data_IF_538474893930
#
_entry.id   IF_538474893930
#
_cell.length_a   1.000
_cell.length_b   1.000
_cell.length_c   1.000
_cell.angle_alpha   90.00
_cell.angle_beta   90.00
_cell.angle_gamma   90.00
#
_symmetry.space_group_name_H-M   'P 1'
#
loop_
_entity.id
_entity.type
_entity.pdbx_description
1 polymer ?
#
# COMPACT_ATOMS: atom_id res chain seq x y z
N UNK A 1 9.68 -25.88 20.75
CA UNK A 1 9.47 -27.55 20.17
C UNK A 1 9.36 -28.70 21.38
N UNK A 2 8.14 -29.54 21.22
CA UNK A 2 8.16 -30.71 22.27
C UNK A 2 9.37 -31.71 22.40
N UNK A 3 9.95 -31.73 23.53
CA UNK A 3 10.72 -32.49 24.08
C UNK A 3 10.97 -33.94 23.03
N UNK A 4 9.52 -34.58 23.72
CA UNK A 4 9.31 -36.01 23.34
C UNK A 4 9.34 -36.28 21.33
N UNK A 5 8.68 -35.30 20.75
CA UNK A 5 9.06 -35.21 19.19
C UNK A 5 10.57 -35.16 18.78
N UNK A 6 11.32 -34.13 19.80
CA UNK A 6 12.68 -33.95 19.11
C UNK A 6 13.86 -35.12 19.55
N UNK A 7 13.65 -35.75 20.72
CA UNK A 7 14.13 -37.52 21.20
C UNK A 7 13.74 -38.59 19.80
N UNK A 8 12.87 -38.11 18.66
CA UNK A 8 12.33 -39.31 17.91
C UNK A 8 13.15 -38.75 16.80
N UNK A 9 12.68 -37.32 15.88
CA UNK A 9 12.84 -36.99 14.68
C UNK A 9 13.65 -36.19 14.67
N UNK A 10 14.87 -35.90 15.72
CA UNK A 10 15.84 -35.33 15.70
C UNK A 10 15.89 -33.98 15.73
N UNK A 11 16.88 -32.36 15.23
CA UNK A 11 15.99 -31.43 15.05
C UNK A 11 15.80 -31.06 14.27
N UNK A 12 14.19 -30.18 14.72
CA UNK A 12 13.19 -29.85 13.28
C UNK A 12 13.59 -28.37 12.77
N UNK A 13 13.71 -27.92 11.99
CA UNK A 13 14.40 -27.15 10.95
C UNK A 13 12.07 -26.43 10.55
N UNK A 14 11.90 -25.26 10.90
CA UNK A 14 10.96 -24.35 10.34
C UNK A 14 10.77 -23.62 9.79
N UNK A 15 10.73 -23.16 8.48
CA UNK A 15 10.66 -22.04 7.67
C UNK A 15 9.72 -21.45 7.21
N UNK A 16 9.44 -20.47 7.09
CA UNK A 16 7.82 -19.94 6.33
C UNK A 16 8.83 -18.55 5.43
N UNK A 17 7.94 -18.47 3.96
CA UNK A 17 8.11 -17.62 3.20
C UNK A 17 7.25 -17.38 2.20
N UNK A 18 7.21 -15.89 1.94
CA UNK A 18 6.18 -15.11 1.16
C UNK A 18 6.69 -14.55 -0.16
N UNK A 19 6.58 -14.88 -1.59
CA UNK A 19 6.84 -14.23 -2.42
C UNK A 19 5.67 -13.77 -3.22
N UNK A 20 5.62 -12.80 -4.13
CA UNK A 20 5.27 -12.36 -5.05
C UNK A 20 4.48 -11.32 -4.69
N UNK A 21 3.79 -10.83 -5.64
CA UNK A 21 2.23 -9.57 -5.52
C UNK A 21 1.54 -9.08 -6.31
N UNK A 22 0.54 -8.78 -6.05
CA UNK A 22 -0.56 -8.17 -6.98
C UNK A 22 0.01 -6.67 -7.74
N UNK A 23 0.00 -6.82 -8.85
CA UNK A 23 0.51 -5.68 -9.86
C UNK A 23 -0.79 -4.63 -10.12
N UNK A 24 -0.78 -3.18 -10.40
CA UNK A 24 -1.35 -2.79 -11.28
C UNK A 24 -0.67 -1.46 -12.46
N UNK A 25 -1.93 -2.05 -13.02
CA UNK A 25 -1.38 -1.09 -14.97
C UNK A 25 -2.74 -0.10 -14.66
N UNK A 26 -2.43 0.64 -14.84
CA UNK A 26 -3.93 1.79 -14.88
C UNK A 26 -3.49 3.06 -15.97
N UNK A 27 -4.57 3.03 -16.98
CA UNK A 27 -4.69 4.49 -18.07
C UNK A 27 -6.00 4.67 -17.82
N UNK A 28 -5.87 6.32 -18.08
CA UNK A 28 -6.81 7.65 -17.95
C UNK A 28 -6.94 8.91 -18.24
N UNK A 29 -8.15 9.05 -17.91
CA UNK A 29 -8.07 10.62 -18.77
C UNK A 29 -8.82 11.48 -18.33
N UNK A 30 -8.66 13.02 -18.51
CA UNK A 30 -9.71 14.24 -17.54
C UNK A 30 -9.53 15.28 -18.06
N UNK A 31 -10.86 16.34 -18.06
CA UNK A 31 -11.29 17.06 -18.65
C UNK A 31 -11.47 18.16 -17.28
N UNK A 32 -11.12 19.20 -17.60
CA UNK A 32 -11.55 20.91 -17.22
C UNK A 32 -12.47 21.36 -17.57
N UNK A 33 -14.41 21.39 -16.95
CA UNK A 33 -15.03 21.96 -17.26
C UNK A 33 -15.09 23.77 -16.64
N UNK A 34 -15.40 24.98 -17.64
CA UNK A 34 -15.30 26.46 -17.17
C UNK A 34 -13.99 26.58 -16.02
N UNK A 35 -13.32 25.92 -16.45
CA UNK A 35 -11.64 26.37 -15.52
C UNK A 35 -11.75 25.98 -13.87
N UNK A 36 -12.99 25.08 -13.56
CA UNK A 36 -12.93 25.12 -11.92
C UNK A 36 -13.52 23.60 -11.79
N UNK A 37 -14.32 23.01 -12.17
CA UNK A 37 -15.08 21.57 -12.24
C UNK A 37 -14.21 20.96 -13.20
N UNK A 38 -13.24 19.54 -12.58
CA UNK A 38 -12.42 18.71 -13.24
C UNK A 38 -13.22 17.26 -13.50
N UNK A 39 -13.41 16.70 -14.73
CA UNK A 39 -13.94 14.89 -14.10
C UNK A 39 -12.82 14.28 -14.66
N UNK A 40 -12.72 13.14 -13.99
CA UNK A 40 -11.82 12.13 -14.70
C UNK A 40 -12.48 11.15 -14.11
N UNK A 41 -11.92 9.60 -15.50
CA UNK A 41 -11.98 8.63 -15.04
C UNK A 41 -10.52 7.80 -15.81
N UNK A 42 -10.32 7.02 -15.15
CA UNK A 42 -9.31 5.57 -14.93
C UNK A 42 -9.52 4.34 -15.39
N UNK A 43 -9.03 3.37 -16.04
CA UNK A 43 -9.39 2.07 -16.20
C UNK A 43 -8.03 1.47 -15.51
N UNK A 44 -8.17 0.31 -14.75
CA UNK A 44 -7.14 -0.65 -13.72
C UNK A 44 -7.19 -2.01 -14.25
N UNK A 45 -5.90 -2.06 -14.33
CA UNK A 45 -5.69 -3.87 -14.64
C UNK A 45 -4.81 -4.19 -13.54
N UNK A 46 -5.64 -5.42 -13.07
CA UNK A 46 -5.02 -6.00 -11.82
C UNK A 46 -4.18 -7.16 -12.40
N UNK A 47 -3.22 -7.47 -11.78
CA UNK A 47 -2.89 -9.01 -12.16
C UNK A 47 -1.16 -9.03 -11.65
N UNK A 48 -1.23 -10.60 -11.52
CA UNK A 48 -0.16 -11.41 -10.67
C UNK A 48 0.09 -12.65 -9.60
N UNK A 49 0.76 -13.20 -8.88
CA UNK A 49 0.43 -14.15 -8.12
C UNK A 49 1.02 -13.83 -6.60
N UNK A 50 0.84 -14.62 -6.17
CA UNK A 50 1.17 -14.63 -4.22
C UNK A 50 1.29 -15.91 -3.70
N UNK A 51 2.93 -16.49 -3.44
CA UNK A 51 2.81 -17.73 -2.90
C UNK A 51 3.45 -17.62 -1.56
N UNK A 52 2.99 -18.83 -0.73
CA UNK A 52 3.29 -19.00 1.15
C UNK A 52 3.66 -20.26 0.71
N UNK A 53 5.22 -20.41 1.19
CA UNK A 53 5.95 -21.66 1.44
C UNK A 53 6.04 -21.71 2.86
N UNK A 54 5.46 -23.00 3.32
CA UNK A 54 6.15 -23.84 5.01
C UNK A 54 6.83 -24.70 4.46
N UNK A 55 7.65 -25.08 4.69
CA UNK A 55 9.06 -26.07 4.91
C UNK A 55 9.38 -26.25 6.29
N UNK A 56 8.98 -27.63 6.40
CA UNK A 56 9.14 -28.66 7.91
C UNK A 56 10.20 -29.59 7.76
N UNK A 57 11.61 -29.30 7.97
CA UNK A 57 12.43 -30.18 8.10
C UNK A 57 12.37 -31.35 9.35
N UNK A 58 13.11 -32.26 9.14
CA UNK A 58 13.65 -33.18 10.19
C UNK A 58 15.21 -33.48 10.08
N UNK A 59 15.95 -33.68 11.00
CA UNK A 59 17.11 -34.18 11.02
C UNK A 59 17.36 -35.54 10.88
N UNK A 60 16.55 -36.02 11.09
CA UNK A 60 16.28 -37.90 11.29
C UNK A 60 16.07 -37.82 9.97
N UNK A 61 16.95 -39.14 9.38
CA UNK A 61 16.49 -39.35 7.73
C UNK A 61 15.50 -40.19 7.84
N UNK A 62 14.79 -41.03 9.13
CA UNK A 62 14.02 -41.38 8.87
C UNK A 62 12.32 -41.04 8.59
N UNK A 63 12.41 -39.79 8.87
CA UNK A 63 11.42 -39.03 8.67
C UNK A 63 11.47 -37.88 7.26
N UNK A 64 9.96 -37.92 6.55
CA UNK A 64 9.86 -37.19 5.49
C UNK A 64 9.80 -35.70 5.83
N UNK A 65 10.68 -34.80 5.33
CA UNK A 65 10.59 -33.50 5.72
C UNK A 65 9.35 -32.95 4.22
N UNK A 66 8.04 -32.30 5.09
CA UNK A 66 7.23 -31.55 4.20
C UNK A 66 7.38 -30.17 3.75
N UNK A 67 7.03 -29.90 2.73
CA UNK A 67 6.42 -28.73 2.21
C UNK A 67 5.66 -28.51 1.71
N UNK A 68 4.40 -27.60 2.34
CA UNK A 68 3.42 -26.88 2.01
C UNK A 68 3.17 -25.79 1.10
N UNK A 69 2.19 -25.53 0.45
CA UNK A 69 2.51 -24.34 0.10
C UNK A 69 1.37 -23.77 -0.67
N UNK A 70 0.77 -22.35 -0.84
CA UNK A 70 -0.48 -21.77 -1.18
C UNK A 70 0.04 -20.85 -2.37
N UNK A 71 -0.40 -20.92 -3.45
CA UNK A 71 -0.58 -20.04 -4.60
C UNK A 71 -1.78 -19.60 -4.84
N UNK A 72 -1.82 -17.97 -4.93
CA UNK A 72 -3.10 -17.83 -5.10
C UNK A 72 -2.56 -16.34 -6.45
N UNK A 73 -3.30 -16.97 -7.75
CA UNK A 73 -2.62 -16.24 -8.98
C UNK A 73 -4.20 -15.35 -9.59
N UNK A 74 -4.42 -14.01 -9.43
CA UNK A 74 -5.49 -13.06 -9.59
C UNK A 74 -5.18 -12.17 -11.16
N UNK A 75 -6.48 -12.20 -11.82
CA UNK A 75 -6.73 -10.95 -12.91
C UNK A 75 -7.59 -10.26 -12.63
N UNK A 76 -7.71 -8.91 -12.94
CA UNK A 76 -8.86 -8.16 -13.06
C UNK A 76 -9.00 -6.70 -13.62
N UNK A 77 -9.91 -6.24 -13.46
CA UNK A 77 -10.12 -4.91 -13.68
C UNK A 77 -11.02 -4.07 -13.09
N UNK A 78 -10.61 -2.95 -12.62
CA UNK A 78 -11.67 -1.80 -11.80
C UNK A 78 -11.66 -0.61 -12.93
N UNK A 79 -12.64 0.42 -12.88
CA UNK A 79 -12.70 1.82 -13.36
C UNK A 79 -12.61 2.63 -11.75
N UNK A 80 -11.93 4.14 -11.86
CA UNK A 80 -12.24 4.99 -10.62
C UNK A 80 -12.38 6.29 -11.73
N UNK A 81 -13.19 6.92 -10.93
CA UNK A 81 -13.70 8.31 -11.04
C UNK A 81 -13.20 9.65 -10.44
N UNK A 82 -12.88 10.69 -10.68
CA UNK A 82 -12.73 11.62 -9.84
C UNK A 82 -13.34 12.51 -10.32
N UNK A 83 -13.63 13.43 -9.90
CA UNK A 83 -13.91 15.06 -9.37
C UNK A 83 -12.97 15.83 -8.56
N UNK A 84 -12.96 16.55 -9.17
CA UNK A 84 -12.42 18.05 -8.82
C UNK A 84 -12.63 19.48 -8.57
N UNK A 85 -13.30 20.31 -8.14
CA UNK A 85 -13.78 21.56 -7.70
C UNK A 85 -12.77 22.78 -7.24
N UNK A 86 -12.51 23.35 -7.90
CA UNK A 86 -11.34 24.44 -7.81
C UNK A 86 -12.67 25.90 -7.25
N UNK A 87 -12.27 26.04 -5.80
CA UNK A 87 -12.69 27.62 -5.95
C UNK A 87 -12.08 28.77 -5.21
N UNK A 88 -11.81 29.74 -5.86
CA UNK A 88 -10.88 31.00 -5.49
C UNK A 88 -11.96 31.70 -4.66
N UNK A 89 -11.28 31.56 -3.48
CA UNK A 89 -12.16 32.58 -2.12
C UNK A 89 -11.54 34.06 -1.65
N UNK A 90 -10.38 34.52 -2.96
CA UNK A 90 -9.91 36.44 -3.08
C UNK A 90 -8.76 36.02 -2.57
N UNK A 91 -8.24 37.24 -3.29
CA UNK A 91 -6.87 37.39 -3.01
C UNK A 91 -6.19 36.11 -3.94
N UNK A 92 -5.02 35.65 -3.23
CA UNK A 92 -3.81 34.80 -3.87
C UNK A 92 -4.53 33.34 -3.37
N UNK A 93 -5.72 33.30 -2.96
CA UNK A 93 -6.16 31.88 -1.80
C UNK A 93 -7.22 31.03 -2.69
N UNK A 94 -6.90 29.53 -3.14
CA UNK A 94 -8.03 28.78 -3.87
C UNK A 94 -8.02 27.49 -2.49
N UNK A 95 -9.62 27.44 -2.49
CA UNK A 95 -9.73 26.13 -2.03
C UNK A 95 -10.10 24.93 -3.33
N UNK A 96 -9.56 23.92 -3.02
CA UNK A 96 -9.72 22.56 -3.81
C UNK A 96 -10.48 21.58 -2.91
N UNK A 97 -11.80 21.08 -3.86
CA UNK A 97 -12.23 20.27 -2.93
C UNK A 97 -12.25 18.89 -4.17
N UNK A 98 -11.54 17.54 -3.90
CA UNK A 98 -11.53 16.49 -4.27
C UNK A 98 -12.32 15.44 -3.75
N UNK A 99 -13.17 14.62 -5.29
CA UNK A 99 -13.72 13.26 -4.43
C UNK A 99 -13.40 12.04 -5.41
N UNK A 100 -12.77 11.00 -5.24
CA UNK A 100 -12.77 9.65 -5.99
C UNK A 100 -13.65 8.25 -5.49
N UNK A 101 -14.10 7.69 -6.32
CA UNK A 101 -14.66 6.74 -6.33
C UNK A 101 -14.07 5.33 -7.53
N UNK A 102 -13.65 4.37 -6.85
CA UNK A 102 -13.37 3.31 -7.59
C UNK A 102 -14.26 2.29 -7.03
N UNK A 103 -15.01 1.38 -8.47
CA UNK A 103 -15.90 0.35 -8.54
C UNK A 103 -15.07 -0.78 -7.93
N UNK A 104 -16.10 -1.47 -7.19
CA UNK A 104 -16.01 -3.01 -6.61
C UNK A 104 -15.22 -3.95 -8.05
N UNK A 105 -14.38 -4.50 -7.65
CA UNK A 105 -14.00 -5.56 -9.09
C UNK A 105 -14.09 -6.84 -8.49
N UNK A 106 -14.59 -8.23 -9.47
CA UNK A 106 -14.37 -8.78 -9.17
C UNK A 106 -12.91 -9.63 -9.94
N UNK A 107 -12.22 -10.41 -9.18
CA UNK A 107 -10.80 -11.06 -9.55
C UNK A 107 -11.20 -12.48 -10.17
N UNK A 108 -10.89 -13.09 -10.95
CA UNK A 108 -10.51 -13.84 -11.86
C UNK A 108 -9.07 -14.69 -11.52
N UNK A 109 -9.05 -16.22 -11.38
CA UNK A 109 -7.99 -16.75 -11.01
C UNK A 109 -8.19 -18.08 -10.33
N UNK A 110 -6.92 -18.24 -9.83
CA UNK A 110 -7.15 -19.92 -8.73
C UNK A 110 -6.45 -19.59 -7.85
N UNK A 111 -6.68 -20.51 -7.09
CA UNK A 111 -5.85 -21.06 -5.37
C UNK A 111 -5.25 -22.30 -5.98
N UNK A 112 -3.57 -22.14 -5.73
CA UNK A 112 -3.47 -23.81 -5.69
C UNK A 112 -2.69 -24.34 -4.39
N UNK A 113 -3.31 -25.39 -3.46
CA UNK A 113 -2.53 -25.71 -2.39
C UNK A 113 -1.61 -26.83 -2.79
N UNK A 114 -0.68 -27.34 -2.56
CA UNK A 114 0.23 -28.14 -2.37
C UNK A 114 0.84 -28.92 -1.40
N UNK A 115 1.32 -29.98 -1.29
CA UNK A 115 1.89 -30.28 -0.32
C UNK A 115 2.80 -31.30 -0.52
N UNK A 116 3.98 -31.76 -0.23
CA UNK A 116 5.02 -32.61 -0.98
C UNK A 116 5.72 -33.34 0.75
N UNK A 117 6.29 -34.34 0.60
CA UNK A 117 6.74 -34.88 1.62
C UNK A 117 8.31 -35.66 1.04
N UNK A 118 9.26 -34.85 1.05
CA UNK A 118 10.10 -35.61 0.47
C UNK A 118 11.27 -36.56 1.34
N UNK A 119 12.41 -37.49 1.16
CA UNK A 119 13.39 -37.87 1.75
C UNK A 119 14.37 -38.57 0.85
N UNK A 120 15.59 -37.92 1.72
CA UNK A 120 16.85 -37.63 0.27
C UNK A 120 16.51 -37.02 -1.48
N UNK A 121 16.25 -38.14 -2.20
CA UNK A 121 15.81 -37.95 -3.97
C UNK A 121 14.34 -38.01 -4.03
N UNK A 122 13.58 -38.82 -2.84
CA UNK A 122 12.01 -39.01 -3.21
C UNK A 122 11.23 -38.13 -2.87
N UNK A 123 10.14 -37.78 -3.97
CA UNK A 123 9.13 -36.85 -3.29
C UNK A 123 7.97 -37.60 -3.64
N UNK A 124 7.62 -37.38 -3.00
CA UNK A 124 5.37 -37.74 -2.74
C UNK A 124 4.44 -36.78 -2.82
N UNK A 125 4.10 -36.70 -3.26
CA UNK A 125 2.64 -36.03 -3.70
C UNK A 125 1.23 -36.03 -2.56
N UNK A 126 1.35 -34.80 -1.44
CA UNK A 126 0.82 -36.02 -0.18
C UNK A 126 -1.04 -34.86 -0.66
N UNK A 127 -0.68 -33.61 -1.24
CA UNK A 127 -1.63 -32.69 -1.94
C UNK A 127 -1.63 -32.07 -2.61
N UNK A 128 -2.68 -32.20 -3.83
CA UNK A 128 -2.37 -30.57 -5.11
C UNK A 128 -3.73 -30.73 -5.37
N UNK A 129 -4.44 -29.45 -4.86
CA UNK A 129 -5.96 -28.54 -4.67
C UNK A 129 -5.45 -27.50 -5.83
N UNK A 130 -5.82 -27.61 -6.88
CA UNK A 130 -6.31 -26.08 -7.73
C UNK A 130 -7.96 -25.53 -7.53
N UNK A 131 -8.40 -24.87 -7.19
CA UNK A 131 -9.89 -24.21 -7.25
C UNK A 131 -9.79 -22.96 -7.87
N UNK A 132 -10.37 -23.07 -8.69
CA UNK A 132 -11.05 -21.43 -9.65
C UNK A 132 -11.88 -20.88 -9.25
N UNK A 133 -11.25 -19.53 -9.19
CA UNK A 133 -12.19 -18.38 -8.84
C UNK A 133 -12.94 -18.02 -9.09
N UNK A 134 -13.80 -18.60 -9.83
CA UNK A 134 -15.25 -17.99 -10.67
C UNK A 134 -16.34 -18.53 -9.88
N UNK A 135 -17.68 -17.70 -9.92
CA UNK A 135 -19.14 -17.51 -9.39
C UNK A 135 -18.94 -17.03 -7.85
N UNK A 136 -19.06 -18.38 -6.91
CA UNK A 136 -19.62 -18.08 -5.66
C UNK A 136 -17.83 -18.06 -4.71
N UNK A 137 -17.32 -18.67 -5.60
CA UNK A 137 -15.52 -18.58 -4.97
C UNK A 137 -14.45 -17.31 -5.53
N UNK A 138 -15.06 -16.45 -6.23
CA UNK A 138 -14.84 -15.34 -6.96
C UNK A 138 -14.38 -14.38 -5.70
N UNK A 139 -12.91 -14.09 -5.91
CA UNK A 139 -12.38 -12.78 -5.07
C UNK A 139 -13.11 -11.71 -5.20
N UNK A 140 -13.30 -10.46 -4.87
CA UNK A 140 -13.33 -9.28 -5.09
C UNK A 140 -12.53 -8.40 -4.26
N UNK A 141 -12.28 -7.48 -5.39
CA UNK A 141 -11.39 -5.96 -4.69
C UNK A 141 -12.71 -4.92 -4.17
N UNK A 142 -12.13 -4.10 -2.91
CA UNK A 142 -12.96 -3.44 -2.84
C UNK A 142 -13.40 -2.29 -2.99
N UNK A 143 -14.74 -1.49 -3.30
CA UNK A 143 -14.64 -0.18 -3.50
C UNK A 143 -13.92 1.08 -2.59
N UNK A 144 -13.73 2.02 -3.41
CA UNK A 144 -12.90 3.06 -2.80
C UNK A 144 -13.35 4.19 -2.71
N UNK A 145 -13.82 5.20 -1.69
CA UNK A 145 -13.97 6.02 -1.52
C UNK A 145 -12.90 6.63 -0.90
N UNK A 146 -12.37 8.18 -1.49
CA UNK A 146 -11.74 8.92 -0.90
C UNK A 146 -12.06 10.60 -1.17
N UNK A 147 -11.99 11.17 -0.23
CA UNK A 147 -12.71 12.90 0.02
C UNK A 147 -11.52 13.43 0.09
N UNK A 148 -11.28 14.71 -0.28
CA UNK A 148 -10.00 15.66 -0.25
C UNK A 148 -10.52 16.94 0.02
N UNK A 149 -9.72 17.95 0.90
CA UNK A 149 -9.84 19.70 0.97
C UNK A 149 -8.63 19.94 1.13
N UNK A 150 -8.09 20.95 0.08
CA UNK A 150 -6.73 21.35 0.08
C UNK A 150 -6.91 22.99 0.01
N UNK A 151 -6.44 23.77 0.99
CA UNK A 151 -6.64 25.14 1.06
C UNK A 151 -4.60 25.49 0.45
N UNK A 152 -4.69 26.56 -0.35
CA UNK A 152 -3.47 27.36 -0.74
C UNK A 152 -3.33 28.49 -0.98
N UNK A 153 -2.52 28.80 -0.39
CA UNK A 153 -2.11 30.37 0.07
C UNK A 153 -1.23 30.98 -1.22
N UNK A 154 -1.44 31.01 -2.34
CA UNK A 154 -0.52 31.40 -3.56
C UNK A 154 0.38 30.47 -3.50
N UNK A 155 1.63 30.89 -3.31
CA UNK A 155 3.04 29.89 -3.50
C UNK A 155 3.75 29.77 -1.54
N UNK A 156 3.02 30.68 -0.86
CA UNK A 156 3.68 30.53 0.21
C UNK A 156 3.18 29.77 0.99
N UNK A 157 1.87 29.05 1.09
CA UNK A 157 1.35 28.09 2.20
C UNK A 157 0.27 26.98 1.94
N UNK A 158 0.40 25.75 1.59
CA UNK A 158 -1.19 24.88 1.76
C UNK A 158 -1.11 24.00 2.69
N UNK A 159 -2.36 23.71 3.08
CA UNK A 159 -2.92 23.02 3.91
C UNK A 159 -4.14 21.47 2.91
N UNK A 160 -3.85 20.57 3.66
CA UNK A 160 -4.43 19.27 2.83
C UNK A 160 -5.15 18.24 4.44
N UNK A 161 -5.99 17.65 3.69
CA UNK A 161 -6.70 17.16 4.62
C UNK A 161 -7.36 16.17 4.01
N UNK A 162 -6.88 14.88 3.95
CA UNK A 162 -7.84 13.46 3.18
C UNK A 162 -8.16 12.71 4.14
N UNK A 163 -9.37 11.73 3.43
CA UNK A 163 -10.06 10.88 4.36
C UNK A 163 -10.16 9.90 2.85
N UNK A 164 -9.62 8.98 3.15
CA UNK A 164 -9.82 7.22 2.35
C UNK A 164 -10.76 5.97 2.72
N UNK A 165 -11.59 5.40 2.20
CA UNK A 165 -12.32 4.51 2.68
C UNK A 165 -12.93 3.14 1.78
N UNK A 166 -12.75 2.08 2.55
CA UNK A 166 -12.58 1.05 1.61
C UNK A 166 -13.19 -0.10 2.38
N UNK A 167 -14.01 -0.76 1.81
CA UNK A 167 -14.85 -2.08 2.55
C UNK A 167 -14.59 -3.11 2.18
N UNK A 168 -13.66 -4.04 2.99
CA UNK A 168 -13.01 -5.14 2.58
C UNK A 168 -13.60 -6.37 3.09
N UNK A 169 -14.89 -6.25 4.08
CA UNK A 169 -15.59 -7.22 4.46
C UNK A 169 -16.53 -8.05 3.34
N UNK A 170 -16.87 -9.54 3.21
CA UNK A 170 -17.45 -10.13 2.42
C UNK A 170 -17.30 -10.36 1.22
N UNK A 171 -15.63 -10.46 1.28
CA UNK A 171 -15.20 -10.37 -0.47
C UNK A 171 -14.32 -11.45 -0.80
N UNK A 172 -14.43 -12.74 -0.08
CA UNK A 172 -14.05 -13.84 -0.12
C UNK A 172 -12.70 -14.33 -0.04
N UNK A 173 -11.65 -13.32 0.67
CA UNK A 173 -10.59 -13.09 1.75
C UNK A 173 -10.60 -13.98 2.48
N UNK A 174 -11.41 -13.98 3.61
CA UNK A 174 -11.54 -14.64 4.57
C UNK A 174 -12.02 -16.15 4.70
N UNK A 175 -12.37 -16.97 3.18
CA UNK A 175 -12.53 -17.81 2.71
C UNK A 175 -11.48 -18.69 2.55
N UNK A 176 -10.51 -17.78 1.65
CA UNK A 176 -9.48 -18.24 0.88
C UNK A 176 -8.27 -18.89 1.47
N UNK A 177 -8.31 -20.42 1.23
CA UNK A 177 -7.31 -20.93 1.74
C UNK A 177 -6.20 -20.80 1.90
N UNK A 178 -5.35 -20.79 2.81
CA UNK A 178 -3.67 -20.08 3.37
C UNK A 178 -3.59 -18.50 3.46
N UNK A 179 -5.01 -17.68 3.16
CA UNK A 179 -4.86 -16.49 3.55
C UNK A 179 -5.86 -16.23 4.94
N UNK A 180 -6.78 -17.41 5.03
CA UNK A 180 -7.46 -16.69 5.94
C UNK A 180 -6.95 -17.18 7.47
N UNK A 181 -6.65 -18.01 7.49
CA UNK A 181 -5.98 -18.51 8.76
C UNK A 181 -4.39 -18.69 9.25
N UNK A 182 -3.73 -19.02 10.25
CA UNK A 182 -2.47 -19.18 10.32
C UNK A 182 -3.19 -20.40 11.88
N UNK A 183 -2.25 -21.12 11.94
CA UNK A 183 -2.16 -22.11 12.82
C UNK A 183 -2.51 -21.51 14.44
N UNK A 184 -2.02 -19.99 15.14
CA UNK A 184 -2.33 -19.90 15.98
C UNK A 184 -3.30 -18.56 15.90
N UNK A 185 -3.62 -18.23 14.79
CA UNK A 185 -4.48 -16.18 14.99
C UNK A 185 -5.31 -16.84 13.90
N UNK A 186 -6.76 -16.05 13.92
CA UNK A 186 -7.59 -15.90 12.81
C UNK A 186 -7.95 -14.42 12.44
N UNK A 187 -7.68 -14.65 10.61
CA UNK A 187 -7.43 -13.89 10.29
C UNK A 187 -9.09 -12.96 9.71
N UNK A 188 -9.61 -11.84 10.18
CA UNK A 188 -10.85 -11.03 9.48
C UNK A 188 -11.02 -10.17 8.30
N UNK A 189 -11.32 -9.79 7.29
CA UNK A 189 -11.86 -8.82 6.58
C UNK A 189 -12.25 -7.70 7.83
N UNK A 190 -11.92 -6.11 7.11
CA UNK A 190 -12.54 -5.52 7.92
C UNK A 190 -12.56 -4.08 7.00
N UNK A 191 -13.21 -2.97 7.45
CA UNK A 191 -13.21 -1.87 7.09
C UNK A 191 -11.58 -1.04 6.77
N UNK A 192 -11.11 -0.85 5.86
CA UNK A 192 -9.66 0.14 6.28
C UNK A 192 -10.37 1.44 6.14
N UNK A 193 -9.52 2.70 6.23
CA UNK A 193 -10.30 3.59 6.62
C UNK A 193 -8.52 4.32 6.92
N UNK A 194 -8.20 5.43 6.04
CA UNK A 194 -7.47 6.39 6.15
C UNK A 194 -7.38 8.26 6.61
N UNK A 195 -6.73 8.54 7.15
CA UNK A 195 -6.98 9.81 7.24
C UNK A 195 -5.49 10.54 7.45
N UNK A 196 -5.58 11.50 6.82
CA UNK A 196 -4.09 11.87 6.23
C UNK A 196 -4.03 13.96 6.37
N UNK A 197 -3.60 14.52 7.00
CA UNK A 197 -3.06 15.88 6.81
C UNK A 197 -1.88 16.74 7.09
N UNK A 198 -1.85 17.76 5.94
CA UNK A 198 -0.61 17.77 5.76
C UNK A 198 -0.71 19.33 5.74
N UNK A 199 0.71 20.13 5.71
CA UNK A 199 1.26 21.35 5.66
C UNK A 199 2.33 21.55 4.60
N UNK A 200 2.38 22.63 3.95
CA UNK A 200 3.82 23.51 3.37
C UNK A 200 3.63 24.40 3.24
N UNK A 201 4.67 25.70 3.75
CA UNK A 201 5.46 26.75 4.16
C UNK A 201 6.52 26.60 3.45
N UNK A 202 6.64 27.77 2.61
CA UNK A 202 7.46 28.66 1.58
C UNK A 202 7.65 29.95 1.92
N UNK A 203 8.31 30.57 2.68
CA UNK A 203 8.37 32.11 3.17
C UNK A 203 8.42 32.79 2.29
N UNK A 204 9.32 32.53 1.31
CA UNK A 204 9.54 33.55 0.05
C UNK A 204 10.37 32.59 -1.07
N UNK A 205 9.97 32.00 -2.14
CA UNK A 205 10.58 31.17 -3.24
C UNK A 205 11.79 31.76 -3.85
N UNK A 206 11.32 33.44 -4.00
CA UNK A 206 12.07 34.22 -5.02
C UNK A 206 13.13 35.24 -4.07
N UNK A 207 13.39 34.87 -3.32
CA UNK A 207 14.27 35.35 -1.83
C UNK A 207 15.99 34.91 -2.28
N UNK A 208 16.66 36.68 -2.70
CA UNK A 208 17.82 36.21 -2.89
C UNK A 208 18.73 36.31 -2.03
N UNK A 209 18.23 37.36 -0.76
CA UNK A 209 19.63 37.45 0.53
C UNK A 209 19.29 36.04 1.48
N UNK A 210 18.94 35.48 1.25
CA UNK A 210 18.41 34.29 2.66
C UNK A 210 17.56 33.49 2.06
N UNK A 211 18.56 32.41 1.98
CA UNK A 211 18.40 31.31 1.27
C UNK A 211 17.60 29.91 2.06
N UNK A 212 17.32 30.19 3.42
CA UNK A 212 16.11 29.34 4.06
C UNK A 212 14.68 29.66 3.75
N UNK A 213 14.84 31.17 3.13
CA UNK A 213 13.60 31.54 2.73
C UNK A 213 12.93 30.97 1.81
N UNK A 214 13.54 30.37 1.15
CA UNK A 214 13.72 29.17 -0.45
C UNK A 214 13.07 28.19 -0.13
N UNK A 215 13.03 27.72 1.08
CA UNK A 215 13.28 26.53 1.89
C UNK A 215 11.53 26.25 1.68
N UNK A 216 10.91 25.09 0.92
CA UNK A 216 9.64 24.45 1.05
C UNK A 216 10.11 23.46 2.62
N UNK A 217 9.13 23.87 3.35
CA UNK A 217 9.02 23.38 4.82
C UNK A 217 7.41 22.81 4.67
N UNK A 218 7.57 20.69 5.27
CA UNK A 218 6.37 20.55 5.30
C UNK A 218 6.03 19.28 6.68
N UNK A 219 5.13 19.62 6.80
CA UNK A 219 4.81 18.54 7.93
C UNK A 219 3.24 17.94 7.89
N UNK A 220 2.99 16.70 8.41
CA UNK A 220 1.90 15.51 7.92
C UNK A 220 1.86 15.16 9.40
N UNK A 221 0.49 14.51 9.63
CA UNK A 221 0.23 13.20 10.37
C UNK A 221 -0.70 12.91 9.53
N UNK A 222 -0.77 10.95 9.42
CA UNK A 222 -1.68 10.56 9.49
C UNK A 222 -2.44 9.28 10.37
N UNK A 223 -3.43 8.56 9.80
CA UNK A 223 -4.19 7.26 10.88
C UNK A 223 -4.05 6.38 9.63
N UNK A 224 -3.69 5.39 9.95
CA UNK A 224 -4.44 4.10 8.91
C UNK A 224 -4.86 2.74 9.39
N UNK A 225 -6.10 2.72 9.16
CA UNK A 225 -6.49 1.18 10.03
C UNK A 225 -6.82 0.65 9.04
N UNK A 226 -6.13 -0.64 9.14
CA UNK A 226 -6.08 -1.72 8.09
C UNK A 226 -6.98 -2.37 7.81
N UNK A 227 -7.07 -3.04 6.27
CA UNK A 227 -8.53 -3.79 5.96
C UNK A 227 -8.57 -5.09 6.67
N UNK A 228 -7.69 -5.73 7.55
CA UNK A 228 -7.26 -6.86 8.02
C UNK A 228 -7.73 -6.65 9.63
N UNK A 229 -7.94 -7.77 10.43
CA UNK A 229 -8.01 -8.31 11.38
C UNK A 229 -7.19 -9.58 12.22
N UNK A 230 -6.24 -9.26 12.99
CA UNK A 230 -5.98 -10.39 13.58
C UNK A 230 -7.09 -11.24 15.08
N UNK A 231 -7.38 -12.11 15.25
CA UNK A 231 -8.01 -12.06 16.55
C UNK A 231 -9.33 -11.25 17.07
N UNK A 232 -9.68 -10.43 15.81
CA UNK A 232 -10.84 -9.46 15.87
C UNK A 232 -9.92 -8.18 16.44
N UNK A 233 -8.78 -8.04 16.34
CA UNK A 233 -8.09 -6.81 17.29
C UNK A 233 -7.43 -6.24 15.50
N UNK A 234 -7.77 -4.51 15.63
CA UNK A 234 -7.07 -4.09 14.14
C UNK A 234 -5.82 -3.71 14.28
N UNK A 235 -5.28 -4.02 13.38
CA UNK A 235 -3.66 -3.46 13.23
C UNK A 235 -4.23 -1.78 12.62
N UNK A 236 -3.49 -1.29 13.45
CA UNK A 236 -3.40 0.56 13.29
C UNK A 236 -2.48 1.18 12.99
N UNK A 237 -1.94 2.02 12.33
CA UNK A 237 -0.83 2.65 11.98
C UNK A 237 -0.99 4.47 11.98
N UNK A 238 -0.29 4.78 12.46
CA UNK A 238 -0.42 6.13 13.11
C UNK A 238 1.25 6.71 13.21
N UNK A 239 1.29 8.28 12.30
CA UNK A 239 2.53 8.57 13.21
C UNK A 239 2.36 9.69 12.33
N UNK A 240 3.76 10.37 12.42
CA UNK A 240 4.19 12.26 12.07
C UNK A 240 5.22 12.17 10.61
N UNK A 241 4.85 13.43 9.78
CA UNK A 241 5.74 13.83 8.74
C UNK A 241 6.64 14.78 9.20
N UNK A 242 7.80 15.09 8.83
CA UNK A 242 8.70 16.39 8.71
C UNK A 242 9.12 16.04 7.17
N UNK A 243 9.46 17.26 6.91
CA UNK A 243 10.38 17.76 5.58
C UNK A 243 10.75 18.53 5.41
N UNK A 244 11.74 19.05 4.04
CA UNK A 244 12.17 20.32 3.65
C UNK A 244 12.59 20.09 1.85
N UNK A 245 12.01 20.81 1.05
CA UNK A 245 12.60 20.29 -0.06
C UNK A 245 13.84 22.06 -0.17
N UNK A 246 14.88 21.68 -0.38
CA UNK A 246 15.77 22.61 -0.53
C UNK A 246 16.14 22.84 -2.77
N UNK A 247 15.71 24.20 -3.01
CA UNK A 247 16.18 24.12 -4.56
C UNK A 247 17.38 24.54 -4.53
N UNK A 248 17.89 23.50 -5.84
CA UNK A 248 19.15 23.69 -5.94
C UNK A 248 19.82 24.67 -6.97
N UNK A 249 18.67 24.81 -8.16
CA UNK A 249 18.96 25.64 -9.04
C UNK A 249 18.01 26.14 -10.32
N UNK A 250 17.39 27.13 -10.54
CA UNK A 250 16.47 27.97 -10.87
C UNK A 250 15.16 28.06 -10.16
N UNK A 251 15.29 27.69 -9.03
CA UNK A 251 13.74 27.14 -8.40
C UNK A 251 13.08 25.97 -8.59
N UNK A 252 13.63 25.45 -9.75
CA UNK A 252 12.76 24.15 -10.27
C UNK A 252 13.63 22.64 -9.74
N UNK A 253 14.57 22.54 -9.62
CA UNK A 253 15.58 21.33 -9.14
C UNK A 253 15.46 21.59 -8.32
N UNK A 254 15.09 20.28 -7.20
CA UNK A 254 15.70 20.46 -5.38
C UNK A 254 16.00 19.20 -5.26
N UNK A 255 16.37 18.98 -3.79
CA UNK A 255 16.77 18.09 -2.78
C UNK A 255 15.48 18.16 -2.04
N UNK A 256 15.16 16.71 -1.62
CA UNK A 256 13.49 17.01 -0.39
C UNK A 256 14.12 15.59 0.47
N UNK A 257 14.45 16.02 1.72
CA UNK A 257 14.66 15.16 2.33
C UNK A 257 13.05 15.04 3.61
N UNK A 258 12.84 14.19 3.43
CA UNK A 258 12.31 13.72 4.75
C UNK A 258 12.50 12.93 5.87
N UNK A 259 11.62 12.98 7.07
CA UNK A 259 11.48 11.69 8.46
C UNK A 259 10.49 11.38 8.59
N UNK A 260 9.72 10.56 9.12
CA UNK A 260 8.81 9.89 9.38
C UNK A 260 9.03 8.75 10.90
N UNK A 261 8.10 9.14 11.70
CA UNK A 261 8.14 8.89 12.62
C UNK A 261 6.92 7.93 13.41
N UNK A 262 6.39 6.74 13.42
CA UNK A 262 5.40 5.81 13.31
C UNK A 262 4.99 4.62 14.13
N UNK A 263 3.55 4.34 14.71
CA UNK A 263 3.81 3.41 15.36
C UNK A 263 2.80 2.41 14.55
N UNK A 264 2.96 1.08 14.38
CA UNK A 264 2.03 0.06 13.83
C UNK A 264 2.20 -1.12 14.51
N UNK A 265 0.51 -1.59 14.91
CA UNK A 265 0.18 -2.57 15.46
C UNK A 265 -0.11 -2.21 16.81
N UNK A 266 -0.14 -3.48 17.82
CA UNK A 266 -1.02 -3.58 19.04
C UNK A 266 -0.34 -4.68 19.99
N UNK A 267 -0.10 -3.91 21.15
CA UNK A 267 0.72 -4.77 22.10
C UNK A 267 -0.80 -6.10 22.96
N UNK A 268 -2.14 -5.84 22.59
CA UNK A 268 -2.88 -6.53 23.39
C UNK A 268 -3.03 -8.32 22.73
N UNK A 269 -3.30 -9.22 23.30
CA UNK A 269 -3.37 -10.36 23.43
C UNK A 269 -1.94 -10.98 22.97
N UNK A 270 -1.14 -10.31 23.07
CA UNK A 270 0.01 -10.63 23.12
C UNK A 270 1.11 -10.40 21.25
N UNK A 271 0.28 -9.51 20.87
CA UNK A 271 0.87 -9.19 19.84
C UNK A 271 1.83 -8.23 19.33
N UNK A 272 2.66 -7.65 18.81
CA UNK A 272 3.84 -7.11 18.60
C UNK A 272 3.60 -5.43 18.22
N UNK A 273 3.50 -4.39 18.46
CA UNK A 273 3.32 -3.03 18.11
C UNK A 273 5.16 -2.81 17.95
N UNK A 274 5.41 -2.34 16.43
CA UNK A 274 6.22 -1.71 16.30
C UNK A 274 6.34 0.07 16.10
N UNK A 275 7.57 0.47 16.72
CA UNK A 275 7.84 1.83 16.24
C UNK A 275 8.81 1.85 15.09
N UNK A 276 8.43 2.80 14.15
CA UNK A 276 9.47 2.59 12.94
C UNK A 276 10.17 3.92 12.52
N UNK A 277 11.21 4.05 11.97
CA UNK A 277 11.60 5.54 11.63
C UNK A 277 11.95 5.28 10.17
N UNK A 278 11.31 6.46 9.27
CA UNK A 278 11.67 6.34 8.05
C UNK A 278 12.63 7.60 8.00
N UNK A 279 13.36 7.75 6.63
CA UNK A 279 14.21 8.54 5.82
C UNK A 279 13.71 8.29 4.57
N UNK A 280 13.58 9.41 3.68
CA UNK A 280 13.33 9.60 2.67
C UNK A 280 14.04 10.76 2.36
N UNK A 281 15.15 10.41 0.57
CA UNK A 281 15.61 11.36 0.13
C UNK A 281 15.40 11.38 -1.28
N UNK A 282 14.80 13.06 -1.72
CA UNK A 282 14.52 12.77 -3.09
C UNK A 282 15.43 13.87 -3.62
N UNK A 283 15.22 13.61 -5.39
CA UNK A 283 15.77 14.53 -6.24
C UNK A 283 14.63 15.21 -6.97
N UNK A 284 14.64 15.93 -7.31
CA UNK A 284 13.56 17.18 -8.58
C UNK A 284 14.44 17.67 -9.63
N UNK A 285 14.28 16.63 -10.72
CA UNK A 285 15.37 17.19 -11.48
C UNK A 285 14.19 17.46 -12.86
N UNK A 286 14.47 19.01 -13.31
CA UNK A 286 13.90 19.85 -14.24
C UNK A 286 15.04 20.58 -15.33
N UNK A 287 14.36 19.92 -16.67
CA UNK A 287 15.43 20.55 -17.61
C UNK A 287 14.52 20.92 -18.67
N UNK A 288 14.47 21.39 -19.78
CA UNK A 288 14.11 22.36 -20.57
C UNK A 288 14.81 21.51 -22.12
N UNK A 289 14.01 19.96 -22.66
CA UNK A 289 14.57 19.84 -23.46
C UNK A 289 14.48 20.64 -25.03
N UNK A 290 14.97 21.10 -26.00
CA UNK A 290 15.07 21.31 -27.62
C UNK A 290 14.92 22.54 -27.47
N UNK A 291 15.64 23.03 -26.37
CA UNK A 291 15.81 24.92 -26.39
C UNK A 291 16.46 25.04 -27.83
N UNK A 292 16.34 25.38 -28.76
CA UNK A 292 17.43 26.26 -29.75
C UNK A 292 17.76 27.20 -29.22
N UNK A 293 18.68 26.99 -29.14
CA UNK A 293 19.98 28.38 -28.37
C UNK A 293 19.93 29.49 -29.87
N UNK A 294 19.27 30.77 -29.00
CA UNK A 294 19.79 31.53 -30.00
C UNK A 294 21.26 32.37 -29.97
N UNK A 295 21.72 31.74 -30.79
CA UNK A 295 23.60 32.73 -30.71
C UNK A 295 23.26 34.07 -31.56
N UNK A 296 22.94 35.78 -30.99
CA UNK A 296 23.18 36.68 -31.79
C UNK A 296 24.58 36.96 -31.74
#
# INVERSE_FOLDING_TARGET
>A
EDPDLVGRTGTQGYSASGNGSIYQAFTGGAVTLWDRLSLGAQYILYFGKIEKTVNLAFGNDSYRSIVSGHNLQLNGHAAKFGLQYDQPLGGRTKMTLGGTYKLKSGMHGYTNDYSYATISSLTDTIKNNTVHLTGKEQLKFSDELGVGLALKGGEKWAVEVDYLRSDWRNLGFDETSGFSNSSSHVFSSSVAQSFRAGFEYTPNRSDIRYYYKRITYRGGLYYDQSYYRLDGLPIDSYGITIGATIPVYAGYNGITVGLEFGKKGTVKNGFVRENYFGFNLGFNIFDIWFQKSMYD
#
